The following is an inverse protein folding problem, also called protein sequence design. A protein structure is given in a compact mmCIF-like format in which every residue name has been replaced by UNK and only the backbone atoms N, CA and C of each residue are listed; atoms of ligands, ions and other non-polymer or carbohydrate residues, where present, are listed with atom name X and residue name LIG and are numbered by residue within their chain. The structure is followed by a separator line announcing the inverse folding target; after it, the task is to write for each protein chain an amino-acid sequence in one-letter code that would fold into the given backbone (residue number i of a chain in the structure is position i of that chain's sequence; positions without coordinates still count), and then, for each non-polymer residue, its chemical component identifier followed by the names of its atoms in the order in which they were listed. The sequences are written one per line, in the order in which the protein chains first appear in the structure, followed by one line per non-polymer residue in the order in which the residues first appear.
data_IF_654511294854
#
_entry.id   IF_654511294854
#
_cell.length_a   1.000
_cell.length_b   1.000
_cell.length_c   1.000
_cell.angle_alpha   90.00
_cell.angle_beta   90.00
_cell.angle_gamma   90.00
#
_symmetry.space_group_name_H-M   'P 1'
#
loop_
_entity.id
_entity.type
_entity.pdbx_description
1 polymer ?
#
# COMPACT_ATOMS: atom_id res chain seq x y z
N UNK A 1 3.85 -6.35 23.26
CA UNK A 1 3.84 -6.87 22.14
C UNK A 1 2.64 -7.23 21.68
N UNK A 2 1.53 -6.87 21.13
CA UNK A 2 0.56 -7.11 20.24
C UNK A 2 0.81 -8.03 19.21
N UNK A 3 1.03 -9.38 19.13
CA UNK A 3 1.03 -10.07 17.29
C UNK A 3 -0.31 -9.82 17.38
N UNK A 4 -0.21 -9.26 16.02
CA UNK A 4 -1.53 -9.20 15.02
C UNK A 4 -1.34 -10.69 14.46
N UNK A 5 -2.69 -11.73 14.13
CA UNK A 5 -2.91 -13.12 13.83
C UNK A 5 -2.34 -12.32 12.01
N UNK A 6 -1.83 -13.48 11.97
CA UNK A 6 -1.49 -12.92 10.47
C UNK A 6 -2.86 -13.15 9.43
N UNK A 7 -3.31 -12.54 8.86
CA UNK A 7 -4.21 -12.18 7.99
C UNK A 7 -4.57 -13.73 7.22
N UNK A 8 -5.70 -14.31 7.50
CA UNK A 8 -5.89 -15.27 6.73
C UNK A 8 -7.29 -15.04 5.73
N UNK A 9 -7.20 -15.19 4.55
CA UNK A 9 -7.92 -15.01 3.74
C UNK A 9 -9.16 -15.79 3.38
N UNK A 10 -10.35 -15.08 3.25
CA UNK A 10 -11.54 -16.19 2.72
C UNK A 10 -11.60 -16.79 1.71
N UNK A 11 -12.00 -17.60 0.98
CA UNK A 11 -12.03 -18.09 -0.84
C UNK A 11 -12.22 -16.74 -1.48
N UNK A 12 -11.92 -16.71 -2.33
CA UNK A 12 -11.95 -15.81 -3.42
C UNK A 12 -11.03 -15.78 -4.33
N UNK A 13 -11.38 -15.38 -5.51
CA UNK A 13 -10.07 -15.14 -7.35
C UNK A 13 -9.22 -14.27 -6.72
N UNK A 14 -8.41 -15.26 -7.32
CA UNK A 14 -6.91 -13.47 -7.06
C UNK A 14 -6.86 -13.01 -8.22
N UNK A 15 -6.58 -12.20 -8.57
CA UNK A 15 -6.68 -11.15 -9.64
C UNK A 15 -5.03 -10.60 -9.69
N UNK A 16 -4.13 -10.96 -10.89
CA UNK A 16 -3.02 -10.28 -11.00
C UNK A 16 -2.87 -8.89 -11.27
N UNK A 17 -2.87 -7.68 -10.82
CA UNK A 17 -2.83 -6.47 -11.02
C UNK A 17 -1.33 -6.01 -11.59
N UNK A 18 -0.33 -6.65 -11.40
CA UNK A 18 0.73 -6.08 -11.92
C UNK A 18 1.76 -6.71 -11.44
N UNK A 19 2.91 -7.37 -12.20
CA UNK A 19 3.88 -8.54 -12.66
C UNK A 19 4.79 -7.91 -13.22
N UNK A 20 5.72 -7.39 -12.16
CA UNK A 20 7.08 -6.60 -12.99
C UNK A 20 8.17 -7.66 -12.23
N UNK A 21 9.25 -7.50 -12.34
CA UNK A 21 10.55 -7.49 -11.63
C UNK A 21 10.93 -7.04 -10.36
N UNK A 22 10.30 -6.00 -10.25
CA UNK A 22 10.67 -5.13 -8.90
C UNK A 22 9.53 -4.89 -8.29
N UNK A 23 8.13 -5.29 -8.61
CA UNK A 23 6.94 -5.77 -7.86
C UNK A 23 6.05 -6.89 -8.30
N UNK A 24 5.62 -7.49 -7.34
CA UNK A 24 4.40 -8.42 -8.52
C UNK A 24 2.90 -8.07 -7.22
N UNK A 25 1.97 -7.59 -7.92
CA UNK A 25 0.78 -7.03 -7.28
C UNK A 25 -0.32 -7.82 -7.63
N UNK A 26 -1.12 -8.02 -6.58
CA UNK A 26 -2.21 -9.10 -6.46
C UNK A 26 -3.64 -8.40 -5.59
N UNK A 27 -4.47 -8.96 -6.26
CA UNK A 27 -5.89 -8.62 -5.66
C UNK A 27 -6.36 -10.23 -5.16
N UNK A 28 -7.18 -10.07 -3.92
CA UNK A 28 -7.55 -11.24 -3.13
C UNK A 28 -9.13 -10.62 -2.46
N UNK A 29 -10.22 -10.31 -2.98
CA UNK A 29 -11.47 -9.82 -2.68
C UNK A 29 -11.27 -8.78 -2.23
N UNK A 30 -11.04 -7.95 -1.49
CA UNK A 30 -11.19 -6.49 -0.74
C UNK A 30 -9.45 -5.46 -0.69
N UNK A 31 -8.34 -7.00 -0.48
CA UNK A 31 -6.82 -6.78 -0.19
C UNK A 31 -5.89 -6.89 -1.52
N UNK A 32 -5.40 -5.70 -1.50
CA UNK A 32 -3.96 -5.87 -2.56
C UNK A 32 -2.88 -6.55 -1.59
N UNK A 33 -2.04 -7.24 -2.27
CA UNK A 33 -0.82 -7.77 -1.49
C UNK A 33 0.10 -7.67 -2.50
N UNK A 34 1.21 -6.35 -2.06
CA UNK A 34 2.20 -6.06 -2.96
C UNK A 34 3.73 -6.92 -2.71
N UNK A 35 4.18 -7.36 -3.25
CA UNK A 35 5.57 -8.28 -3.01
C UNK A 35 6.49 -6.87 -3.19
N UNK A 36 7.53 -6.46 -2.80
CA UNK A 36 8.24 -6.11 -3.23
C UNK A 36 9.45 -6.50 -3.68
N UNK A 37 10.19 -5.31 -4.45
CA UNK A 37 11.62 -6.54 -5.00
C UNK A 37 12.56 -7.32 -4.35
N UNK A 38 12.97 -8.36 -4.57
CA UNK A 38 14.10 -9.16 -3.82
C UNK A 38 15.17 -8.33 -3.27
N UNK A 39 15.52 -8.52 -2.07
CA UNK A 39 16.38 -7.75 -1.36
C UNK A 39 15.94 -6.17 -0.78
N UNK A 40 14.73 -6.84 -0.75
CA UNK A 40 14.47 -4.44 -0.02
C UNK A 40 14.59 -4.49 1.24
N UNK A 41 15.27 -3.79 1.72
CA UNK A 41 15.57 -3.21 3.25
C UNK A 41 14.28 -3.73 3.99
N UNK A 42 13.99 -3.92 4.53
CA UNK A 42 12.36 -4.25 5.38
C UNK A 42 12.68 -3.43 6.36
N UNK A 43 13.68 -3.08 7.31
CA UNK A 43 13.65 -1.69 8.50
C UNK A 43 12.99 -1.05 7.67
N UNK A 44 13.61 -0.18 6.48
CA UNK A 44 13.25 1.06 5.54
C UNK A 44 12.05 1.17 5.01
N UNK A 45 11.77 -0.22 4.66
CA UNK A 45 9.98 -0.50 4.18
C UNK A 45 9.17 -0.32 5.60
N UNK A 46 9.48 -0.79 6.74
CA UNK A 46 8.66 -0.66 7.42
C UNK A 46 8.41 0.91 8.32
N UNK A 47 9.21 1.53 8.51
CA UNK A 47 9.51 3.28 8.13
C UNK A 47 8.57 3.83 7.15
N UNK A 48 8.43 3.30 5.82
CA UNK A 48 7.83 4.09 4.68
C UNK A 48 6.22 3.84 4.90
N UNK A 49 5.96 2.06 5.32
CA UNK A 49 4.49 1.88 5.58
C UNK A 49 4.06 2.27 6.99
N UNK A 50 4.64 2.92 8.11
CA UNK A 50 4.40 3.89 8.96
C UNK A 50 4.28 4.62 8.78
N UNK A 51 5.00 5.87 8.24
CA UNK A 51 4.38 6.86 7.40
C UNK A 51 2.82 6.74 6.75
N UNK A 52 2.87 5.54 6.30
CA UNK A 52 1.62 5.91 5.54
C UNK A 52 0.03 5.30 6.07
N UNK A 53 0.33 4.65 7.61
CA UNK A 53 -0.79 4.17 8.68
C UNK A 53 -0.69 5.43 9.77
N UNK A 54 0.21 6.15 9.77
CA UNK A 54 0.55 7.58 10.74
C UNK A 54 -0.93 8.32 10.76
N UNK A 55 -1.33 8.41 11.73
CA UNK A 55 -2.91 9.41 12.03
C UNK A 55 -2.78 10.61 11.02
N UNK A 56 -1.35 11.37 11.18
CA UNK A 56 -0.96 12.90 10.58
C UNK A 56 -1.55 13.06 8.52
N UNK A 57 -1.44 11.50 8.34
CA UNK A 57 -1.66 11.16 6.87
C UNK A 57 -3.02 10.44 6.68
N UNK A 58 -3.61 10.58 8.00
CA UNK A 58 -5.37 9.62 7.60
C UNK A 58 -6.33 10.90 6.48
N UNK A 59 -6.63 10.53 5.79
CA UNK A 59 -7.02 11.01 4.56
C UNK A 59 -6.24 11.65 3.50
N UNK A 60 -4.98 11.68 3.59
CA UNK A 60 -4.00 11.87 2.81
C UNK A 60 -3.31 9.99 2.00
N UNK A 61 -2.82 9.55 3.18
CA UNK A 61 -1.97 8.50 2.38
C UNK A 61 -3.40 7.28 2.95
N UNK A 62 -3.34 6.30 1.97
CA UNK A 62 -4.38 4.98 2.14
C UNK A 62 -3.49 4.04 3.79
N UNK A 63 -4.27 3.70 4.57
CA UNK A 63 -3.41 3.08 5.81
C UNK A 63 -3.24 1.87 5.05
N UNK A 64 -2.14 0.81 5.61
CA UNK A 64 -2.28 -0.37 5.17
C UNK A 64 -2.93 -1.29 6.40
N UNK A 65 -2.67 -2.72 6.00
CA UNK A 65 -3.55 -3.28 6.83
C UNK A 65 -2.75 -3.97 7.74
N UNK A 66 -0.85 -3.58 8.11
CA UNK A 66 -0.79 -4.20 8.88
C UNK A 66 0.94 -3.47 8.47
N UNK A 67 2.05 -3.73 8.88
CA UNK A 67 3.32 -3.99 8.82
C UNK A 67 3.55 -5.00 7.36
N UNK A 68 5.17 -4.54 7.41
CA UNK A 68 5.88 -5.48 6.51
C UNK A 68 5.51 -7.03 6.53
N UNK A 69 5.34 -8.47 6.14
CA UNK A 69 5.68 -9.31 6.46
C UNK A 69 6.87 -9.72 5.02
N UNK A 70 7.20 -11.20 5.77
CA UNK A 70 8.02 -11.85 4.73
C UNK A 70 7.57 -12.61 4.01
N UNK A 71 7.22 -12.81 2.79
CA UNK A 71 7.07 -14.25 2.36
C UNK A 71 8.12 -15.97 2.13
N UNK A 72 7.87 -16.64 2.19
CA UNK A 72 8.59 -18.01 2.15
C UNK A 72 9.93 -17.75 1.19
N UNK A 73 10.07 -17.21 0.23
CA UNK A 73 10.98 -16.65 -1.00
C UNK A 73 12.18 -15.78 -0.35
N UNK A 74 11.34 -15.01 1.07
CA UNK A 74 12.59 -14.50 1.50
C UNK A 74 12.12 -12.58 1.29
N UNK A 75 11.11 -12.35 -0.01
CA UNK A 75 10.67 -11.28 -0.45
C UNK A 75 9.71 -10.28 0.64
N UNK A 76 9.79 -9.02 0.82
CA UNK A 76 8.79 -8.25 1.51
C UNK A 76 7.37 -8.38 1.11
N UNK A 77 6.32 -8.61 1.74
CA UNK A 77 4.72 -8.32 1.33
C UNK A 77 4.21 -6.90 1.88
N UNK A 78 3.50 -5.98 1.65
CA UNK A 78 2.43 -5.23 2.20
C UNK A 78 1.56 -5.50 1.43
N UNK A 79 0.17 -5.37 2.66
CA UNK A 79 -1.01 -5.70 2.49
C UNK A 79 -1.91 -4.13 2.47
N UNK A 80 -2.98 -3.88 1.24
CA UNK A 80 -3.68 -2.60 1.20
C UNK A 80 -4.80 -3.07 1.37
N UNK A 81 -6.34 -2.20 1.51
CA UNK A 81 -7.40 -1.68 1.40
C UNK A 81 -7.38 -1.49 -0.52
N UNK A 82 -8.12 -2.10 -1.29
CA UNK A 82 -8.03 -2.58 -2.25
C UNK A 82 -9.32 -0.98 -2.54
N UNK A 83 -9.29 -0.37 -3.77
CA UNK A 83 -9.73 1.15 -3.64
C UNK A 83 -9.78 0.76 -5.29
N UNK A 84 -10.85 1.89 -6.24
CA UNK A 84 -10.71 2.04 -7.23
C UNK A 84 -9.67 2.50 -8.11
N UNK A 85 -8.89 1.98 -8.82
CA UNK A 85 -7.44 2.58 -9.82
C UNK A 85 -8.29 3.72 -10.60
N UNK A 86 -7.01 4.28 -10.67
CA UNK A 86 -7.77 5.58 -11.91
C UNK A 86 -7.03 4.98 -13.48
N UNK A 87 -8.14 5.07 -14.32
CA UNK A 87 -7.96 4.22 -15.49
C UNK A 87 -6.54 5.16 -16.30
N UNK A 88 -5.80 4.05 -16.84
CA UNK A 88 -4.91 4.50 -18.03
C UNK A 88 -5.20 4.81 -19.19
N UNK A 89 -6.19 4.48 -19.84
CA UNK A 89 -7.00 4.53 -20.80
C UNK A 89 -8.19 5.87 -20.94
N UNK A 90 -8.28 6.61 -20.11
CA UNK A 90 -8.88 7.51 -19.90
C UNK A 90 -8.28 8.77 -19.07
N UNK A 91 -7.14 9.27 -19.46
CA UNK A 91 -6.45 10.47 -18.70
C UNK A 91 -7.00 11.59 -18.40
N UNK A 92 -7.62 12.03 -19.20
CA UNK A 92 -8.76 13.29 -19.35
C UNK A 92 -9.61 13.08 -17.94
N UNK A 93 -10.29 11.70 -17.39
CA UNK A 93 -11.45 11.50 -16.51
C UNK A 93 -10.53 11.64 -15.36
N UNK A 94 -9.50 11.41 -14.92
CA UNK A 94 -8.62 11.32 -13.73
C UNK A 94 -9.16 12.76 -13.18
N UNK A 95 -9.13 12.01 -11.30
CA UNK A 95 -9.49 13.52 -10.71
C UNK A 95 -8.31 14.33 -9.99
N UNK A 96 -7.92 14.65 -11.53
CA UNK A 96 -6.53 15.86 -11.22
C UNK A 96 -7.14 17.03 -9.64
N UNK A 97 -8.29 17.53 -9.28
CA UNK A 97 -8.61 18.59 -9.03
C UNK A 97 -8.57 17.71 -7.34
N UNK A 98 -8.76 16.69 -7.13
CA UNK A 98 -8.89 16.02 -5.67
C UNK A 98 -7.60 15.40 -5.63
N UNK A 99 -6.61 14.86 -6.76
CA UNK A 99 -5.65 14.86 -6.44
C UNK A 99 -4.52 16.01 -6.16
N UNK A 100 -4.50 16.56 -6.70
CA UNK A 100 -3.91 18.20 -6.42
C UNK A 100 -4.35 18.56 -4.87
N UNK A 101 -5.50 18.51 -3.96
CA UNK A 101 -5.90 18.98 -3.03
C UNK A 101 -5.40 17.76 -2.09
N UNK A 102 -5.49 16.42 -2.53
CA UNK A 102 -4.11 15.58 -1.54
C UNK A 102 -3.24 16.03 -1.30
N UNK A 103 -2.28 16.47 -2.74
CA UNK A 103 -1.03 16.79 -2.62
C UNK A 103 -0.98 17.67 -1.89
N UNK A 104 -1.66 19.24 -1.32
CA UNK A 104 -1.85 20.02 -0.70
C UNK A 104 -1.76 20.05 0.55
N UNK A 105 -2.57 18.66 0.75
CA UNK A 105 -2.66 18.18 2.55
C UNK A 105 -1.46 17.15 2.58
N UNK A 106 -1.10 16.74 1.71
CA UNK A 106 0.65 16.15 2.26
C UNK A 106 1.72 17.22 2.47
N UNK A 107 1.48 18.31 1.77
CA UNK A 107 2.66 19.03 1.79
C UNK A 107 2.68 19.91 2.91
N UNK A 108 1.38 19.77 3.77
CA UNK A 108 0.99 20.25 4.88
C UNK A 108 1.60 19.55 6.24
N UNK A 109 1.73 18.11 5.89
CA UNK A 109 1.80 17.47 7.29
C UNK A 109 3.30 17.59 7.62
N UNK A 110 3.55 18.08 8.37
CA UNK A 110 4.84 18.49 9.30
C UNK A 110 5.71 16.80 9.80
N UNK A 111 6.92 17.07 8.92
CA UNK A 111 7.52 15.79 9.05
C UNK A 111 8.62 15.44 10.43
N UNK A 112 8.15 16.68 10.87
CA UNK A 112 8.88 16.21 12.63
C UNK A 112 7.44 15.28 13.56
N UNK A 113 6.65 15.33 12.51
CA UNK A 113 5.28 14.98 13.25
C UNK A 113 4.91 13.54 13.24
N UNK A 114 6.10 12.88 11.90
CA UNK A 114 5.85 11.75 11.47
C UNK A 114 6.78 10.65 12.40
#
# INVERSE_FOLDING_TARGET
MRRVAPWRAPGGEVVMLADRADATVIRHGQVVAKAHAPGTEVGELAVRVGVAADPACAGVLLPPLGGPELLPDGRAVTLWPYGEPVSPAEPGAAPWAEAGALLARLHAVPPAAL
#
